data_IF_730321843824
#
_entry.id   IF_730321843824
#
_cell.length_a   1.000
_cell.length_b   1.000
_cell.length_c   1.000
_cell.angle_alpha   90.00
_cell.angle_beta   90.00
_cell.angle_gamma   90.00
#
_symmetry.space_group_name_H-M   'P 1'
#
loop_
_entity.id
_entity.type
_entity.pdbx_description
1 polymer ?
#
# COMPACT_ATOMS: atom_id res chain seq x y z
N UNK A 1 13.76 2.75 29.56
CA UNK A 1 12.20 2.64 29.70
C UNK A 1 11.75 2.50 28.20
N UNK A 2 11.77 1.05 27.57
CA UNK A 2 11.14 1.26 26.13
C UNK A 2 9.52 1.26 26.20
N UNK A 3 9.28 2.46 25.09
CA UNK A 3 7.91 2.43 24.80
C UNK A 3 7.41 0.85 24.25
N UNK A 4 5.83 0.77 24.72
CA UNK A 4 4.93 -0.37 24.42
C UNK A 4 4.90 -0.50 23.22
N UNK A 5 5.23 -1.48 22.24
CA UNK A 5 4.60 -1.35 21.23
C UNK A 5 3.20 -1.78 21.46
N UNK A 6 2.39 -0.86 20.62
CA UNK A 6 1.05 -0.77 20.03
C UNK A 6 0.76 -1.71 19.30
N UNK A 7 0.29 -3.33 19.85
CA UNK A 7 -0.05 -4.40 19.29
C UNK A 7 -1.83 -3.73 19.07
N UNK A 8 -1.55 -3.20 17.58
CA UNK A 8 -3.06 -2.55 17.35
C UNK A 8 -3.42 -3.69 16.87
N UNK A 9 -5.16 -3.41 16.84
CA UNK A 9 -5.98 -4.37 16.72
C UNK A 9 -6.01 -5.10 15.48
N UNK A 10 -5.45 -6.03 15.37
CA UNK A 10 -5.56 -7.15 14.14
C UNK A 10 -6.92 -7.50 14.09
N UNK A 11 -7.13 -7.39 12.89
CA UNK A 11 -8.77 -7.72 12.73
C UNK A 11 -8.27 -8.54 11.11
N UNK A 12 -9.17 -10.37 11.25
CA UNK A 12 -8.62 -11.23 10.17
C UNK A 12 -10.11 -10.84 9.35
N UNK A 13 -10.06 -10.93 8.16
CA UNK A 13 -11.61 -10.70 7.11
C UNK A 13 -10.98 -11.79 6.36
N UNK A 14 -11.33 -13.23 6.57
CA UNK A 14 -11.14 -14.13 5.19
C UNK A 14 -12.91 -14.02 4.32
N UNK A 15 -12.06 -13.76 2.80
CA UNK A 15 -13.25 -14.13 1.89
C UNK A 15 -13.40 -15.24 1.23
N UNK A 16 -14.09 -15.65 0.78
CA UNK A 16 -14.17 -17.40 -0.14
C UNK A 16 -14.97 -17.00 -0.91
N UNK A 17 -14.98 -17.47 -2.28
CA UNK A 17 -15.92 -17.00 -3.17
C UNK A 17 -16.29 -18.23 -3.45
N UNK A 18 -17.37 -18.87 -3.10
CA UNK A 18 -17.57 -20.14 -3.43
C UNK A 18 -18.38 -20.42 -4.54
N UNK A 19 -17.14 -21.43 -5.80
CA UNK A 19 -18.03 -21.18 -6.77
C UNK A 19 -18.52 -23.06 -7.08
N UNK A 20 -19.34 -23.19 -8.23
CA UNK A 20 -19.90 -24.25 -7.65
C UNK A 20 -19.19 -25.76 -8.48
N UNK A 21 -18.06 -26.09 -7.63
CA UNK A 21 -17.02 -27.08 -8.40
C UNK A 21 -15.94 -27.13 -7.30
N UNK A 22 -16.54 -26.33 -5.97
CA UNK A 22 -15.62 -26.87 -4.52
C UNK A 22 -14.43 -26.31 -4.83
N UNK A 23 -13.79 -26.09 -5.50
CA UNK A 23 -12.46 -25.60 -5.45
C UNK A 23 -12.40 -23.82 -5.21
N UNK A 24 -12.13 -22.92 -4.39
CA UNK A 24 -12.01 -21.65 -3.91
C UNK A 24 -10.85 -21.10 -4.82
N UNK A 25 -10.87 -20.67 -5.87
CA UNK A 25 -9.32 -20.14 -6.52
C UNK A 25 -8.97 -18.54 -6.29
N UNK A 26 -9.94 -18.61 -5.09
CA UNK A 26 -9.58 -16.94 -4.15
C UNK A 26 -9.77 -16.82 -2.86
N UNK A 27 -9.41 -17.66 -2.29
CA UNK A 27 -9.06 -17.67 -0.74
C UNK A 27 -8.38 -16.38 -0.40
N UNK A 28 -8.92 -14.75 -0.54
CA UNK A 28 -8.55 -13.76 -0.17
C UNK A 28 -8.15 -13.42 1.11
N UNK A 29 -7.09 -13.05 2.12
CA UNK A 29 -6.80 -12.75 3.34
C UNK A 29 -6.54 -11.25 3.11
N UNK A 30 -7.39 -10.49 3.79
CA UNK A 30 -7.16 -9.10 4.34
C UNK A 30 -6.63 -9.07 5.87
N UNK A 31 -5.59 -8.24 5.91
CA UNK A 31 -4.86 -7.98 7.11
C UNK A 31 -4.50 -6.66 7.12
N UNK A 32 -5.28 -5.69 7.89
CA UNK A 32 -5.31 -4.25 8.73
C UNK A 32 -4.03 -4.69 9.76
N UNK A 33 -3.21 -3.87 9.28
CA UNK A 33 -1.86 -3.14 10.46
C UNK A 33 -1.47 -1.64 10.39
N UNK A 34 -1.45 -1.14 11.28
CA UNK A 34 -0.29 0.38 11.44
C UNK A 34 0.72 -0.38 11.77
N UNK A 35 1.15 0.61 10.37
CA UNK A 35 2.85 0.73 10.52
C UNK A 35 3.32 2.19 10.90
N UNK A 36 4.49 2.13 12.09
CA UNK A 36 4.54 3.55 12.47
C UNK A 36 6.21 3.86 11.22
N UNK A 37 5.62 4.33 10.57
CA UNK A 37 6.46 5.12 9.31
C UNK A 37 6.09 7.04 9.54
N UNK A 38 7.12 7.24 10.46
CA UNK A 38 6.50 9.05 10.46
C UNK A 38 6.79 9.51 8.77
N UNK A 39 6.09 10.62 8.68
CA UNK A 39 5.81 11.39 7.49
C UNK A 39 4.63 11.13 6.50
N UNK A 40 4.67 11.96 5.65
CA UNK A 40 3.23 12.16 4.95
C UNK A 40 3.55 11.59 3.32
N UNK A 41 2.63 10.78 3.17
CA UNK A 41 2.31 10.07 1.87
C UNK A 41 1.59 10.52 0.67
N UNK A 42 2.04 10.09 -0.84
CA UNK A 42 1.33 10.49 -1.28
C UNK A 42 0.44 8.49 -1.41
N UNK A 43 -0.43 8.93 -1.38
CA UNK A 43 -1.41 7.46 -1.76
C UNK A 43 -0.81 6.83 -2.72
N UNK A 44 -0.69 5.15 -2.15
CA UNK A 44 -0.25 4.58 -3.44
C UNK A 44 -0.39 3.53 -2.64
N UNK A 45 -0.23 2.15 -3.99
CA UNK A 45 -0.19 0.71 -3.70
C UNK A 45 1.13 0.38 -3.64
N UNK A 46 1.91 -0.73 -2.65
CA UNK A 46 3.03 -0.66 -2.47
C UNK A 46 2.97 -2.77 -3.00
N UNK A 47 3.76 -2.94 -3.99
CA UNK A 47 3.87 -4.21 -4.31
C UNK A 47 5.14 -4.80 -4.76
N UNK A 48 5.65 -5.65 -4.07
CA UNK A 48 7.07 -6.56 -3.70
C UNK A 48 7.26 -6.88 -5.14
N UNK A 49 7.71 -6.86 -5.90
CA UNK A 49 8.57 -7.95 -6.88
C UNK A 49 9.19 -8.76 -6.87
N UNK A 50 8.36 -9.67 -6.38
CA UNK A 50 8.92 -11.29 -6.40
C UNK A 50 8.43 -11.57 -7.67
N UNK A 51 8.21 -11.69 -8.68
CA UNK A 51 7.78 -12.29 -10.01
C UNK A 51 6.02 -12.85 -10.21
N UNK A 52 5.85 -13.02 -8.72
CA UNK A 52 4.48 -13.69 -8.59
C UNK A 52 3.48 -12.41 -9.04
N UNK A 53 3.61 -10.96 -8.66
CA UNK A 53 2.55 -10.05 -9.07
C UNK A 53 3.06 -8.98 -10.15
N UNK A 54 1.72 -8.37 -10.64
CA UNK A 54 2.03 -7.28 -11.38
C UNK A 54 1.57 -6.26 -11.25
N UNK A 55 1.52 -5.27 -11.13
CA UNK A 55 1.79 -3.61 -11.02
C UNK A 55 -0.03 -3.80 -12.00
N UNK A 56 -0.19 -4.08 -12.51
CA UNK A 56 -2.08 -4.63 -13.24
C UNK A 56 -2.93 -4.70 -11.96
N UNK A 57 -2.16 -5.14 -11.29
CA UNK A 57 -3.80 -5.83 -10.27
C UNK A 57 -3.68 -4.67 -9.05
N UNK A 58 -2.49 -3.51 -8.75
CA UNK A 58 -2.16 -2.77 -7.78
C UNK A 58 -2.90 -1.59 -8.39
N UNK A 59 -3.26 -1.38 -10.22
CA UNK A 59 -4.48 -0.38 -10.57
C UNK A 59 -5.49 -0.65 -9.93
N UNK A 60 -6.16 -2.21 -9.89
CA UNK A 60 -7.35 -2.26 -9.23
C UNK A 60 -8.04 -1.61 -7.83
N UNK A 61 -7.23 -1.09 -7.59
CA UNK A 61 -7.09 -0.59 -6.19
C UNK A 61 -7.80 1.21 -6.25
N UNK A 62 -7.69 1.89 -7.49
CA UNK A 62 -7.73 2.96 -8.34
C UNK A 62 -7.36 4.25 -7.32
N UNK A 63 -6.06 3.83 -6.69
CA UNK A 63 -5.20 5.10 -5.62
C UNK A 63 -4.07 5.67 -7.20
N UNK A 64 -3.29 7.10 -7.16
CA UNK A 64 -3.14 7.89 -8.02
C UNK A 64 -1.34 7.43 -8.43
N UNK A 65 -1.13 5.81 -7.53
CA UNK A 65 0.37 5.44 -7.72
C UNK A 65 0.33 4.04 -7.18
N UNK A 66 1.07 3.13 -8.02
CA UNK A 66 1.39 1.72 -7.68
C UNK A 66 2.83 1.64 -7.88
N UNK A 67 3.80 1.34 -6.32
CA UNK A 67 5.27 1.51 -6.66
C UNK A 67 5.34 0.36 -6.72
N UNK A 68 6.59 -0.70 -7.33
CA UNK A 68 7.10 -1.56 -7.65
C UNK A 68 8.30 -1.55 -6.93
N UNK A 69 8.82 -2.48 -6.15
CA UNK A 69 9.67 -2.71 -5.14
C UNK A 69 10.36 -3.86 -5.06
N UNK A 70 11.71 -3.93 -4.99
CA UNK A 70 12.52 -5.16 -4.91
C UNK A 70 12.38 -5.77 -3.75
N UNK A 71 12.42 -6.93 -3.24
CA UNK A 71 12.21 -7.41 -1.78
C UNK A 71 13.86 -7.26 -1.23
N UNK A 72 13.37 -6.63 -0.23
CA UNK A 72 15.85 -6.32 0.83
C UNK A 72 15.30 -7.52 1.63
N UNK A 73 16.46 -8.09 2.24
CA UNK A 73 16.64 -9.10 3.59
C UNK A 73 15.17 -8.95 4.72
N UNK A 74 15.22 -7.97 4.89
CA UNK A 74 14.23 -7.39 6.16
C UNK A 74 12.95 -7.84 5.66
N UNK A 75 12.50 -7.85 4.69
CA UNK A 75 10.94 -7.95 3.71
C UNK A 75 10.58 -9.40 4.26
N UNK A 76 11.90 -10.40 4.13
CA UNK A 76 11.39 -11.72 4.16
C UNK A 76 10.98 -12.39 5.48
N UNK A 77 10.53 -11.13 6.82
CA UNK A 77 10.03 -11.32 7.38
C UNK A 77 8.58 -11.00 7.73
N UNK A 78 8.13 -10.42 6.40
CA UNK A 78 7.16 -9.52 5.88
C UNK A 78 5.87 -10.98 6.21
N UNK A 79 4.77 -10.49 6.27
CA UNK A 79 3.99 -11.26 6.13
C UNK A 79 3.34 -11.08 4.15
N UNK A 80 3.54 -9.74 4.32
CA UNK A 80 3.04 -9.72 2.72
C UNK A 80 3.91 -10.18 2.00
N UNK A 81 5.35 -10.27 2.08
CA UNK A 81 6.36 -11.32 1.20
C UNK A 81 5.86 -12.84 1.05
N UNK A 82 5.93 -13.24 2.57
CA UNK A 82 5.57 -14.73 3.05
C UNK A 82 4.10 -15.07 1.83
N UNK A 83 3.17 -14.58 2.15
CA UNK A 83 2.34 -14.61 1.53
C UNK A 83 2.02 -14.67 -0.39
N UNK A 84 3.31 -13.62 -0.84
CA UNK A 84 3.26 -14.28 -2.52
C UNK A 84 4.44 -14.85 -2.48
N UNK A 85 5.09 -15.39 -1.40
CA UNK A 85 6.08 -16.99 -1.87
C UNK A 85 4.71 -18.19 -1.62
N UNK A 86 4.35 -17.59 -1.32
CA UNK A 86 2.87 -18.72 -1.47
C UNK A 86 1.44 -18.72 -2.04
N UNK A 87 2.10 -17.66 -3.45
CA UNK A 87 1.27 -17.74 -4.02
C UNK A 87 -0.13 -17.02 -4.31
N UNK A 88 0.07 -16.20 -3.14
CA UNK A 88 -0.84 -15.42 -2.44
C UNK A 88 -1.13 -13.69 -2.85
N UNK A 89 -1.89 -13.30 -3.42
CA UNK A 89 -1.75 -11.47 -3.69
C UNK A 89 -2.00 -10.92 -2.35
N UNK A 90 -0.87 -9.92 -2.47
CA UNK A 90 -0.41 -9.76 -1.61
C UNK A 90 -0.36 -8.37 -1.53
N UNK A 91 -0.93 -6.84 -1.01
CA UNK A 91 -0.67 -5.66 -1.31
C UNK A 91 -0.21 -4.60 -0.06
N UNK A 92 0.23 -4.09 0.00
CA UNK A 92 0.49 -2.60 1.14
C UNK A 92 -0.01 -1.49 0.45
N UNK A 93 -1.09 -1.43 0.80
CA UNK A 93 -1.81 0.36 1.01
C UNK A 93 -1.36 1.23 1.64
N UNK A 94 -0.69 2.18 1.20
CA UNK A 94 -0.28 3.97 1.82
C UNK A 94 -1.30 4.34 1.87
N UNK A 95 -1.50 5.38 2.55
CA UNK A 95 -2.31 7.00 2.54
C UNK A 95 -1.73 7.98 2.97
N UNK A 96 -2.21 9.08 3.21
CA UNK A 96 -1.44 10.28 3.58
C UNK A 96 -0.65 10.07 5.16
N UNK A 97 -1.24 10.11 6.34
CA UNK A 97 -0.60 10.14 7.07
C UNK A 97 -0.55 8.90 8.20
N UNK A 98 0.24 8.38 9.33
CA UNK A 98 0.36 7.05 9.96
C UNK A 98 0.39 7.90 11.23
N UNK A 99 0.39 8.87 11.79
CA UNK A 99 0.90 9.62 13.00
C UNK A 99 -0.61 9.64 13.76
N UNK A 100 -1.45 10.62 13.06
CA UNK A 100 -2.64 10.92 13.28
C UNK A 100 -3.85 10.22 12.54
N UNK A 101 -5.63 10.15 13.39
CA UNK A 101 -6.31 10.13 12.44
C UNK A 101 -6.72 10.60 11.37
N UNK A 102 -6.41 10.53 10.60
CA UNK A 102 -7.07 11.57 9.66
C UNK A 102 -8.17 10.84 8.34
N UNK A 103 -9.70 11.22 8.49
CA UNK A 103 -10.80 10.60 8.30
C UNK A 103 -10.61 10.72 6.66
N UNK A 104 -10.31 11.54 5.75
CA UNK A 104 -10.08 11.46 5.00
C UNK A 104 -9.09 10.40 3.78
N UNK A 105 -8.10 10.00 4.87
CA UNK A 105 -7.18 9.12 4.16
C UNK A 105 -7.80 8.04 4.64
N UNK A 106 -8.36 8.22 5.80
CA UNK A 106 -9.23 6.59 6.43
C UNK A 106 -10.04 6.06 4.98
N UNK A 107 -11.41 7.32 4.32
CA UNK A 107 -12.42 7.06 3.64
C UNK A 107 -11.38 6.76 2.03
N UNK A 108 -10.41 7.04 2.13
CA UNK A 108 -9.89 6.80 0.61
C UNK A 108 -9.17 5.35 0.87
N UNK A 109 -8.51 4.96 1.89
CA UNK A 109 -8.04 3.86 1.77
C UNK A 109 -9.21 2.38 1.86
N UNK A 110 -10.55 3.23 2.74
CA UNK A 110 -11.92 2.28 2.53
C UNK A 110 -12.38 1.65 1.05
N UNK A 111 -12.44 3.12 0.35
CA UNK A 111 -12.80 3.39 -0.76
C UNK A 111 -11.91 2.51 -2.23
N UNK A 112 -10.80 2.46 -1.50
CA UNK A 112 -9.31 1.45 -2.46
C UNK A 112 -9.69 -0.17 -2.11
N UNK A 113 -10.18 -0.37 -1.13
CA UNK A 113 -10.36 -1.65 -0.82
C UNK A 113 -11.52 -2.44 -1.02
N UNK A 114 -12.83 -1.25 -1.35
CA UNK A 114 -14.08 -1.77 -2.01
C UNK A 114 -13.68 -1.64 -3.67
N UNK A 115 -13.10 -0.55 -4.56
CA UNK A 115 -12.94 -0.74 -5.36
C UNK A 115 -12.24 -2.22 -5.74
N UNK A 116 -11.29 -2.64 -5.61
CA UNK A 116 -10.21 -3.77 -5.71
C UNK A 116 -11.37 -4.72 -5.39
N UNK A 117 -12.10 -4.81 -4.19
CA UNK A 117 -12.94 -6.36 -4.44
C UNK A 117 -14.52 -6.74 -5.10
N UNK A 118 -14.64 -4.86 -5.91
CA UNK A 118 -15.69 -5.11 -6.88
C UNK A 118 -14.95 -5.41 -8.05
N UNK A 119 -13.98 -4.79 -8.43
CA UNK A 119 -13.14 -5.05 -9.78
C UNK A 119 -12.87 -6.58 -10.17
N UNK A 120 -12.11 -7.13 -8.95
CA UNK A 120 -12.12 -8.90 -8.69
C UNK A 120 -13.11 -9.48 -8.30
N UNK A 121 -14.22 -8.47 -8.55
CA UNK A 121 -15.69 -9.98 -8.70
C UNK A 121 -15.97 -10.41 -7.05
N UNK A 122 -15.49 -10.29 -6.05
CA UNK A 122 -16.32 -10.32 -4.57
C UNK A 122 -17.02 -9.58 -4.46
N UNK A 123 -17.36 -8.72 -4.85
CA UNK A 123 -18.40 -7.62 -4.36
C UNK A 123 -19.26 -6.96 -5.22
N UNK A 124 -19.90 -7.00 -5.23
CA UNK A 124 -20.82 -6.58 -6.10
C UNK A 124 -21.27 -4.53 -5.17
N UNK A 125 -20.40 -3.72 -5.30
CA UNK A 125 -20.36 -2.55 -4.94
C UNK A 125 -20.20 -1.66 -6.31
N UNK A 126 -21.43 -0.17 -5.27
CA UNK A 126 -21.23 0.61 -7.15
C UNK A 126 -19.93 1.67 -6.60
N UNK A 127 -18.62 1.80 -6.72
CA UNK A 127 -17.94 2.84 -5.98
C UNK A 127 -17.40 3.32 -7.66
N UNK A 128 -17.11 5.02 -7.03
CA UNK A 128 -15.93 5.96 -7.74
C UNK A 128 -14.72 4.94 -8.17
N UNK A 129 -14.65 5.09 -9.72
CA UNK A 129 -13.93 4.52 -10.55
C UNK A 129 -12.52 4.59 -9.77
N UNK A 130 -11.92 5.79 -9.08
CA UNK A 130 -10.43 6.48 -8.28
C UNK A 130 -9.78 6.85 -9.48
N UNK A 131 -8.67 6.99 -9.31
CA UNK A 131 -7.34 7.39 -10.25
C UNK A 131 -7.16 6.33 -11.26
N UNK A 132 -5.94 6.51 -12.29
CA UNK A 132 -5.12 5.50 -13.06
C UNK A 132 -4.22 6.09 -12.92
N UNK A 133 -3.49 5.03 -11.94
CA UNK A 133 -2.48 4.79 -11.34
C UNK A 133 -1.19 4.83 -12.45
N UNK A 134 -0.59 5.62 -12.05
CA UNK A 134 1.09 5.62 -12.71
C UNK A 134 1.77 4.95 -11.83
N UNK A 135 2.78 3.74 -12.65
CA UNK A 135 3.21 2.90 -12.22
C UNK A 135 4.89 3.67 -11.94
N UNK A 136 5.32 3.34 -10.83
CA UNK A 136 6.50 3.91 -10.36
C UNK A 136 7.63 2.27 -9.98
N UNK A 137 8.48 2.36 -10.11
CA UNK A 137 9.75 1.39 -10.44
C UNK A 137 10.93 2.07 -9.18
N UNK A 138 11.43 0.97 -8.56
CA UNK A 138 12.12 1.39 -7.71
C UNK A 138 13.28 2.06 -8.35
N UNK A 139 14.19 1.81 -9.41
CA UNK A 139 14.85 2.67 -9.97
C UNK A 139 14.32 4.26 -10.36
N UNK A 140 13.39 4.47 -10.57
CA UNK A 140 12.70 5.98 -10.68
C UNK A 140 12.71 6.27 -9.42
N UNK A 141 13.10 5.97 -8.61
CA UNK A 141 12.78 6.91 -7.74
C UNK A 141 14.36 7.22 -6.80
N UNK A 142 14.49 8.06 -6.29
CA UNK A 142 16.16 8.93 -5.74
C UNK A 142 15.63 9.05 -4.07
N UNK A 143 16.28 9.14 -3.18
CA UNK A 143 16.98 9.23 -2.24
C UNK A 143 17.61 10.67 -1.70
N UNK A 144 16.95 11.53 -1.44
CA UNK A 144 17.71 12.48 -0.80
C UNK A 144 17.73 12.68 0.24
N UNK A 145 19.04 12.56 0.86
CA UNK A 145 20.00 12.56 1.83
C UNK A 145 20.16 13.94 2.74
N UNK A 146 20.09 14.51 3.85
CA UNK A 146 20.54 14.80 4.83
C UNK A 146 22.29 15.10 4.94
N UNK A 147 22.63 16.50 4.62
CA UNK A 147 24.11 16.36 4.38
C UNK A 147 24.80 16.50 5.75
N UNK A 148 23.88 16.55 6.99
CA UNK A 148 24.30 16.75 8.41
C UNK A 148 23.05 16.50 9.07
N UNK A 149 23.21 16.16 10.40
CA UNK A 149 22.27 15.99 11.54
C UNK A 149 21.34 17.12 11.79
N UNK A 150 20.29 17.20 12.26
CA UNK A 150 19.58 18.40 12.57
C UNK A 150 17.65 17.69 12.21
N UNK A 151 17.05 19.05 12.39
CA UNK A 151 15.86 18.60 12.31
C UNK A 151 15.09 18.84 10.97
N UNK A 152 14.64 17.91 10.44
CA UNK A 152 14.31 17.80 9.13
C UNK A 152 12.68 19.07 8.74
N UNK A 153 12.96 19.50 8.24
CA UNK A 153 11.25 19.79 7.73
C UNK A 153 10.92 20.49 6.15
N UNK A 154 9.88 20.14 5.56
CA UNK A 154 9.96 19.78 4.66
C UNK A 154 9.32 21.24 4.51
N UNK A 155 9.24 21.96 2.95
CA UNK A 155 8.85 23.02 2.35
C UNK A 155 8.34 22.79 1.21
N UNK A 156 8.47 21.45 0.98
CA UNK A 156 7.14 21.24 -0.50
C UNK A 156 6.04 19.65 0.15
N UNK A 157 5.39 20.01 -0.41
CA UNK A 157 3.85 18.93 -0.32
C UNK A 157 3.99 17.69 -0.93
N UNK A 158 4.02 16.61 0.13
CA UNK A 158 3.69 15.16 -0.74
C UNK A 158 2.88 15.37 -2.15
N UNK A 159 3.60 14.71 -3.11
CA UNK A 159 3.18 14.49 -4.48
C UNK A 159 3.11 16.09 -5.22
N UNK A 160 3.80 17.29 -4.96
CA UNK A 160 4.44 18.22 -5.44
C UNK A 160 5.17 18.01 -6.47
N UNK A 161 5.68 18.70 -7.81
CA UNK A 161 6.42 18.19 -8.94
C UNK A 161 7.36 19.27 -8.23
N UNK A 162 8.69 19.31 -8.32
CA UNK A 162 9.57 19.80 -7.58
C UNK A 162 10.45 20.58 -8.97
N UNK A 163 11.13 20.98 -9.76
CA UNK A 163 12.64 21.68 -10.30
C UNK A 163 14.19 21.56 -9.61
N UNK A 164 14.29 20.70 -10.71
CA UNK A 164 16.04 20.72 -10.28
C UNK A 164 16.71 21.93 -9.20
N UNK A 165 16.26 23.40 -9.37
CA UNK A 165 16.85 23.97 -8.17
C UNK A 165 16.06 24.36 -7.15
N UNK A 166 15.03 23.69 -7.05
CA UNK A 166 13.72 24.22 -6.19
C UNK A 166 14.18 23.93 -4.71
N UNK A 167 14.39 24.37 -3.51
CA UNK A 167 14.78 24.05 -2.31
C UNK A 167 13.78 23.28 -1.85
N UNK A 168 13.61 21.66 -1.29
CA UNK A 168 13.40 21.08 -0.65
C UNK A 168 12.84 20.89 0.66
#
# INVERSE_FOLDING_TARGET
MLPRSNLGNRSWLRFSRATPAGVCPACGHIHFASFYLPGDFVPHIRIMNTGYQTASLGNLFGLPYVVMRKPTPIDTTTLNYNWQIWETNAFSIYTKETDEVDEQSAQEAVAAVLRYLSRVGLLRYHCHSGYLSTVVQENEMANVLTPAGGVFSSVVEPGQEVECVQKM
#
